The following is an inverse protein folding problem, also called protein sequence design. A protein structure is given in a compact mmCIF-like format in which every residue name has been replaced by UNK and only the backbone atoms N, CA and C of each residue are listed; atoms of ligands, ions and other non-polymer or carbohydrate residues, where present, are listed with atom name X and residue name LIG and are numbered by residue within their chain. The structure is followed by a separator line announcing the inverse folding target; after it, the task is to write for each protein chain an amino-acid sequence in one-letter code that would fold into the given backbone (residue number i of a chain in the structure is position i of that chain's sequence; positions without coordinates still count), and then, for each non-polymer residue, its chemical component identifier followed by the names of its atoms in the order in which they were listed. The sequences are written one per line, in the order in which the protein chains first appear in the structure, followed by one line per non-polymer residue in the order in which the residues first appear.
data_IF_264730573917
#
_entry.id   IF_264730573917
#
_cell.length_a   1.000
_cell.length_b   1.000
_cell.length_c   1.000
_cell.angle_alpha   90.00
_cell.angle_beta   90.00
_cell.angle_gamma   90.00
#
_symmetry.space_group_name_H-M   'P 1'
#
loop_
_entity.id
_entity.type
_entity.pdbx_description
1 polymer ?
#
# COMPACT_ATOMS: atom_id res chain seq x y z
N UNK A 1 -15.26 -18.29 -15.22
CA UNK A 1 -14.37 -18.86 -14.51
C UNK A 1 -13.25 -18.29 -13.35
N UNK A 2 -13.81 -18.10 -12.25
CA UNK A 2 -13.06 -16.70 -11.27
C UNK A 2 -11.55 -17.49 -11.09
N UNK A 3 -10.80 -16.67 -11.18
CA UNK A 3 -9.01 -16.72 -10.93
C UNK A 3 -8.82 -15.94 -9.31
N UNK A 4 -7.65 -16.30 -8.95
CA UNK A 4 -6.49 -15.03 -8.05
C UNK A 4 -6.29 -13.73 -8.59
N UNK A 5 -6.77 -12.66 -7.52
CA UNK A 5 -6.99 -11.27 -7.90
C UNK A 5 -5.46 -11.12 -8.51
N UNK A 6 -4.56 -11.69 -7.82
CA UNK A 6 -2.66 -11.78 -8.58
C UNK A 6 -3.07 -12.04 -10.15
N UNK A 7 -3.51 -13.10 -10.63
CA UNK A 7 -3.66 -13.45 -11.45
C UNK A 7 -3.67 -12.86 -12.68
N UNK A 8 -4.63 -11.38 -12.27
CA UNK A 8 -4.71 -10.55 -13.49
C UNK A 8 -3.35 -9.64 -14.04
N UNK A 9 -2.82 -9.60 -13.05
CA UNK A 9 -1.63 -8.88 -13.06
C UNK A 9 -0.49 -9.75 -14.58
N UNK A 10 -0.48 -11.27 -14.66
CA UNK A 10 0.22 -11.48 -15.77
C UNK A 10 -0.56 -11.42 -17.09
N UNK A 11 -1.41 -10.53 -17.19
CA UNK A 11 -2.09 -9.79 -18.33
C UNK A 11 -1.71 -8.24 -18.19
N UNK A 12 -0.89 -7.91 -17.38
CA UNK A 12 -0.89 -6.39 -16.95
C UNK A 12 -1.25 -5.47 -16.04
N UNK A 13 -0.64 -4.60 -16.51
CA UNK A 13 -1.47 -3.74 -14.69
C UNK A 13 -3.09 -3.18 -14.50
N UNK A 14 -3.21 -2.71 -16.10
CA UNK A 14 -4.27 -2.81 -16.50
C UNK A 14 -5.58 -3.23 -16.17
N UNK A 15 -5.30 -4.68 -16.36
CA UNK A 15 -6.10 -6.09 -15.95
C UNK A 15 -6.40 -6.11 -14.40
N UNK A 16 -5.50 -6.10 -13.60
CA UNK A 16 -5.46 -5.79 -12.18
C UNK A 16 -6.42 -4.58 -11.60
N UNK A 17 -6.14 -3.89 -12.39
CA UNK A 17 -7.21 -2.46 -12.61
C UNK A 17 -8.23 -3.07 -12.45
N UNK A 18 -9.25 -3.15 -13.70
CA UNK A 18 -10.33 -3.63 -13.82
C UNK A 18 -11.10 -4.66 -13.58
N UNK A 19 -9.85 -6.11 -12.57
CA UNK A 19 -10.25 -7.22 -11.79
C UNK A 19 -10.33 -6.31 -10.31
N UNK A 20 -9.87 -5.34 -10.07
CA UNK A 20 -10.41 -4.66 -8.61
C UNK A 20 -11.25 -4.07 -8.93
N UNK A 21 -11.74 -3.28 -9.61
CA UNK A 21 -13.57 -2.54 -10.36
C UNK A 21 -14.20 -3.26 -10.40
N UNK A 22 -14.19 -4.58 -10.82
CA UNK A 22 -15.38 -5.72 -11.22
C UNK A 22 -15.52 -6.63 -9.80
N UNK A 23 -14.31 -6.57 -8.81
CA UNK A 23 -15.03 -6.65 -7.81
C UNK A 23 -15.63 -6.10 -6.79
N UNK A 24 -15.22 -4.56 -6.50
CA UNK A 24 -15.48 -3.70 -5.36
C UNK A 24 -16.37 -2.70 -5.99
N UNK A 25 -16.64 -2.96 -7.63
CA UNK A 25 -17.56 -1.71 -7.65
C UNK A 25 -17.03 -0.27 -7.85
N UNK A 26 -15.87 0.16 -7.27
CA UNK A 26 -15.10 1.26 -7.27
C UNK A 26 -14.37 1.47 -8.36
N UNK A 27 -14.85 2.80 -8.93
CA UNK A 27 -13.85 3.29 -10.26
C UNK A 27 -12.66 3.86 -10.02
N UNK A 28 -11.42 3.20 -10.41
CA UNK A 28 -10.10 3.85 -10.40
C UNK A 28 -9.58 4.88 -11.08
N UNK A 29 -9.30 5.74 -10.88
CA UNK A 29 -8.87 7.00 -11.67
C UNK A 29 -7.68 6.84 -12.37
N UNK A 30 -6.98 6.65 -11.02
CA UNK A 30 -5.17 6.10 -11.54
C UNK A 30 -4.86 4.94 -10.63
N UNK A 31 -3.20 4.29 -11.36
CA UNK A 31 -2.94 3.77 -10.68
C UNK A 31 -1.43 3.71 -10.70
N UNK A 32 -0.74 2.89 -9.74
CA UNK A 32 0.94 3.01 -9.56
C UNK A 32 1.47 1.35 -9.61
N UNK A 33 2.12 0.93 -10.68
CA UNK A 33 2.66 0.13 -10.44
C UNK A 33 4.45 0.01 -10.00
N UNK A 34 4.52 -0.48 -8.78
CA UNK A 34 6.18 -0.54 -8.29
C UNK A 34 6.67 -2.14 -8.51
N UNK A 35 7.74 -1.93 -9.00
CA UNK A 35 8.38 -3.18 -8.30
C UNK A 35 9.37 -3.03 -7.20
N UNK A 36 10.17 -4.44 -6.17
CA UNK A 36 10.77 -4.20 -5.43
C UNK A 36 12.17 -3.07 -5.17
N UNK A 37 12.55 -3.27 -6.03
CA UNK A 37 13.77 -2.10 -6.31
C UNK A 37 13.27 -0.54 -6.20
N UNK A 38 12.28 -0.26 -6.99
CA UNK A 38 11.26 0.64 -7.03
C UNK A 38 10.43 1.02 -5.37
N UNK A 39 10.15 0.23 -5.02
CA UNK A 39 9.38 -0.14 -3.32
C UNK A 39 10.84 0.70 -2.70
N UNK A 40 11.61 -0.20 -2.53
CA UNK A 40 12.82 0.39 -2.06
C UNK A 40 13.58 2.17 -2.23
N UNK A 41 13.49 2.03 -3.64
CA UNK A 41 13.77 3.35 -3.78
C UNK A 41 13.26 5.11 -3.37
N UNK A 42 11.80 4.44 -3.05
CA UNK A 42 10.66 5.22 -2.63
C UNK A 42 11.01 5.56 -1.01
N UNK A 43 10.76 4.91 -0.90
CA UNK A 43 11.54 4.62 0.82
C UNK A 43 13.02 5.87 1.19
N UNK A 44 14.09 5.25 0.51
CA UNK A 44 15.19 5.62 0.70
C UNK A 44 15.12 7.44 0.12
N UNK A 45 13.89 7.25 -1.30
CA UNK A 45 14.07 8.81 -1.18
C UNK A 45 12.96 9.56 -0.33
N UNK A 46 12.34 9.07 0.73
CA UNK A 46 12.23 9.74 1.85
C UNK A 46 12.54 10.11 3.08
N UNK A 47 13.98 9.74 2.87
CA UNK A 47 15.18 9.60 3.99
C UNK A 47 14.85 8.48 4.73
N UNK A 48 14.45 7.16 4.76
CA UNK A 48 13.88 6.23 5.50
C UNK A 48 11.87 6.51 6.18
N UNK A 49 12.00 5.36 6.36
CA UNK A 49 10.64 5.42 7.32
C UNK A 49 10.64 4.82 8.93
N UNK A 50 9.45 5.82 9.37
CA UNK A 50 9.73 5.19 10.91
C UNK A 50 8.68 4.30 11.17
N UNK A 51 9.10 3.47 11.69
CA UNK A 51 7.97 1.56 12.51
C UNK A 51 8.38 1.71 14.12
N UNK A 52 7.35 1.10 14.57
CA UNK A 52 7.42 0.61 15.53
C UNK A 52 6.90 -0.55 15.84
N UNK A 53 8.29 -1.38 16.31
CA UNK A 53 7.64 -2.68 16.71
C UNK A 53 7.89 -3.55 17.98
N UNK A 54 6.69 -3.89 18.52
CA UNK A 54 6.80 -4.76 19.74
C UNK A 54 7.48 -5.62 20.02
N UNK A 55 7.79 -6.16 19.38
CA UNK A 55 9.35 -6.95 19.53
C UNK A 55 10.09 -7.13 18.14
N UNK A 56 11.27 -8.23 18.40
CA UNK A 56 12.09 -7.79 17.42
C UNK A 56 11.72 -8.98 16.59
N UNK A 57 12.02 -8.21 15.10
CA UNK A 57 11.51 -9.33 13.68
C UNK A 57 12.68 -9.62 12.89
N UNK A 58 13.06 -11.00 13.00
CA UNK A 58 14.16 -11.97 12.08
C UNK A 58 13.07 -12.56 11.41
N UNK A 59 13.53 -12.58 9.80
CA UNK A 59 13.51 -13.45 8.85
C UNK A 59 14.37 -13.67 7.77
N UNK A 60 15.22 -14.69 8.05
CA UNK A 60 16.61 -14.72 7.09
C UNK A 60 16.00 -15.19 5.83
N UNK A 61 14.79 -15.39 5.72
CA UNK A 61 14.09 -15.88 4.08
C UNK A 61 13.92 -14.09 3.80
N UNK A 62 13.32 -13.29 4.21
CA UNK A 62 13.06 -12.30 3.51
C UNK A 62 14.50 -11.13 4.14
N UNK A 63 15.56 -12.02 4.50
CA UNK A 63 16.63 -10.93 5.25
C UNK A 63 16.34 -9.53 6.11
N UNK A 64 15.65 -9.89 7.05
CA UNK A 64 15.05 -9.14 8.20
C UNK A 64 16.05 -9.53 9.43
N UNK A 65 16.27 -8.42 10.05
CA UNK A 65 16.47 -8.45 11.67
C UNK A 65 16.92 -7.07 11.70
N UNK A 66 15.42 -6.59 12.54
CA UNK A 66 15.05 -5.52 13.11
C UNK A 66 15.08 -6.03 15.06
N UNK A 67 15.30 -4.85 15.66
CA UNK A 67 14.93 -4.81 16.81
C UNK A 67 13.78 -4.33 17.37
N UNK A 68 13.20 -4.57 18.65
CA UNK A 68 11.93 -4.21 19.02
C UNK A 68 12.49 -2.56 18.89
N UNK A 69 11.25 -1.96 19.34
CA UNK A 69 10.69 -0.59 19.29
C UNK A 69 10.78 0.17 17.98
N UNK A 70 10.99 2.04 18.40
CA UNK A 70 10.48 2.72 17.74
C UNK A 70 11.70 2.86 16.55
N UNK A 71 12.34 3.04 15.48
CA UNK A 71 13.00 3.18 14.93
C UNK A 71 12.82 3.69 13.47
N UNK A 72 13.95 4.10 12.76
CA UNK A 72 13.55 4.66 11.38
C UNK A 72 14.39 3.71 10.29
N UNK A 73 14.00 3.06 9.10
CA UNK A 73 14.29 1.63 8.25
C UNK A 73 14.68 2.74 7.24
N UNK A 74 15.08 1.83 6.45
CA UNK A 74 15.89 2.02 5.32
C UNK A 74 15.17 0.92 3.80
N UNK A 75 15.12 1.43 2.32
CA UNK A 75 14.51 0.50 1.57
C UNK A 75 14.44 -0.86 1.61
N UNK A 76 15.58 -1.87 2.10
CA UNK A 76 16.02 -2.60 1.53
C UNK A 76 14.99 -3.45 3.10
N UNK A 77 14.83 -2.95 4.34
CA UNK A 77 14.37 -3.53 5.83
C UNK A 77 13.06 -3.18 5.21
N UNK A 78 12.16 -1.99 5.02
CA UNK A 78 11.34 -1.74 4.91
C UNK A 78 10.46 -3.19 3.62
N UNK A 79 11.58 -3.29 2.60
CA UNK A 79 10.76 -4.19 1.90
C UNK A 79 10.92 -5.75 2.31
N UNK A 80 11.85 -6.04 2.83
CA UNK A 80 11.77 -6.93 4.10
C UNK A 80 10.66 -7.09 4.81
N UNK A 81 10.46 -6.32 5.43
CA UNK A 81 9.37 -5.90 6.40
C UNK A 81 8.00 -5.91 6.04
N UNK A 82 7.76 -5.43 4.69
CA UNK A 82 6.73 -5.71 4.17
C UNK A 82 6.25 -7.02 3.05
N UNK A 83 7.36 -7.83 3.27
CA UNK A 83 7.44 -9.29 2.53
C UNK A 83 7.58 -10.69 3.62
N UNK A 84 7.82 -10.06 4.77
CA UNK A 84 8.18 -11.35 5.50
C UNK A 84 6.89 -11.77 5.77
N UNK A 85 6.53 -13.14 5.93
CA UNK A 85 5.53 -14.31 6.42
C UNK A 85 5.81 -14.89 7.59
N UNK A 86 6.53 -14.70 8.31
CA UNK A 86 6.83 -15.28 9.81
C UNK A 86 7.69 -14.33 10.86
N UNK A 87 7.24 -12.85 10.55
CA UNK A 87 8.04 -11.98 11.82
C UNK A 87 7.16 -11.97 12.81
N UNK A 88 5.60 -11.40 12.24
CA UNK A 88 4.92 -11.02 12.90
C UNK A 88 3.28 -11.93 12.63
N UNK A 89 2.46 -12.01 13.93
CA UNK A 89 1.50 -12.67 14.07
C UNK A 89 1.39 -14.52 13.97
N UNK A 90 0.52 -15.00 13.67
CA UNK A 90 0.12 -16.31 13.33
C UNK A 90 0.93 -16.98 11.98
N UNK A 91 1.22 -16.16 11.23
CA UNK A 91 2.20 -16.75 9.91
C UNK A 91 1.17 -16.99 9.37
N UNK A 92 0.25 -16.37 9.25
CA UNK A 92 -0.95 -16.41 7.78
C UNK A 92 -0.21 -14.96 6.96
N UNK A 93 -1.36 -15.70 5.43
CA UNK A 93 -1.46 -14.63 5.04
C UNK A 93 -2.17 -13.23 5.29
N UNK A 94 -2.75 -13.26 6.48
CA UNK A 94 -3.81 -11.94 6.92
C UNK A 94 -2.39 -11.54 7.82
N UNK A 95 -1.62 -11.98 8.63
CA UNK A 95 -0.40 -11.02 9.18
C UNK A 95 0.08 -10.66 8.14
N UNK A 96 0.66 -10.75 6.86
CA UNK A 96 1.23 -9.83 5.91
C UNK A 96 0.61 -8.95 5.32
N UNK A 97 -1.02 -9.39 5.48
CA UNK A 97 -1.57 -7.82 4.67
C UNK A 97 -1.32 -6.56 6.12
N UNK A 98 -1.45 -6.98 7.11
CA UNK A 98 -1.16 -6.35 8.63
C UNK A 98 0.48 -5.39 8.42
N UNK A 99 1.74 -6.21 7.86
CA UNK A 99 3.42 -5.71 7.53
C UNK A 99 2.93 -4.78 6.10
N UNK A 100 2.23 -5.16 5.41
CA UNK A 100 1.95 -4.58 4.04
C UNK A 100 1.01 -2.82 4.50
N UNK A 101 -0.04 -3.02 5.56
CA UNK A 101 -0.60 -2.07 5.89
C UNK A 101 0.33 -0.63 6.75
N UNK A 102 1.20 -1.52 7.77
CA UNK A 102 2.09 -0.31 8.59
C UNK A 102 3.03 0.05 7.64
N UNK A 103 3.54 -0.93 6.84
CA UNK A 103 4.48 -0.09 5.80
C UNK A 103 4.02 1.06 5.20
N UNK A 104 2.72 1.22 4.39
CA UNK A 104 2.35 1.91 3.91
C UNK A 104 1.82 3.26 4.52
N UNK A 105 1.57 3.21 5.74
CA UNK A 105 0.86 4.07 6.63
C UNK A 105 2.44 4.83 6.88
N UNK A 106 3.68 4.08 7.21
CA UNK A 106 4.76 4.94 7.90
C UNK A 106 5.21 5.54 6.31
N UNK A 107 5.26 4.92 5.00
CA UNK A 107 5.19 5.73 3.81
C UNK A 107 4.33 7.13 3.76
N UNK A 108 3.29 6.98 4.09
CA UNK A 108 2.13 8.10 4.07
C UNK A 108 2.73 9.31 5.34
N UNK A 109 2.72 9.09 6.17
CA UNK A 109 2.98 9.77 7.05
C UNK A 109 4.25 10.32 7.19
N UNK A 110 5.54 9.49 6.52
CA UNK A 110 6.64 10.11 6.30
C UNK A 110 6.56 11.25 5.37
N UNK A 111 6.17 10.86 3.86
CA UNK A 111 5.71 11.96 2.80
C UNK A 111 5.46 13.35 3.28
N UNK A 112 4.12 13.23 4.38
CA UNK A 112 3.74 13.80 5.15
C UNK A 112 4.50 14.86 5.77
N UNK A 113 4.61 14.30 6.93
CA UNK A 113 5.83 14.85 8.29
C UNK A 113 6.63 15.36 7.39
N UNK A 114 7.45 14.43 6.50
CA UNK A 114 8.89 15.39 5.85
C UNK A 114 8.56 16.55 5.04
N UNK A 115 7.44 17.24 5.06
CA UNK A 115 7.43 18.12 3.69
C UNK A 115 7.61 17.78 2.44
N UNK A 116 7.54 16.55 1.99
CA UNK A 116 8.22 16.11 1.04
C UNK A 116 7.02 16.63 -0.03
N UNK A 117 5.92 16.16 0.31
CA UNK A 117 4.58 16.77 -0.53
C UNK A 117 4.39 17.73 -1.05
N UNK A 118 4.77 19.26 -0.18
CA UNK A 118 4.69 20.21 0.35
C UNK A 118 5.22 21.27 0.07
N UNK A 119 6.85 20.91 0.21
CA UNK A 119 7.76 21.70 -0.52
C UNK A 119 8.18 21.65 -2.14
N UNK A 120 8.11 22.17 -2.83
CA UNK A 120 8.37 22.17 -4.03
C UNK A 120 9.74 21.40 -4.30
N UNK A 121 10.80 22.09 -3.78
CA UNK A 121 12.51 21.37 -3.66
C UNK A 121 12.50 20.18 -3.75
N UNK A 122 11.66 19.66 -2.47
CA UNK A 122 11.95 18.58 -1.75
C UNK A 122 10.97 16.85 -2.98
N UNK A 123 9.85 17.82 -3.63
CA UNK A 123 8.59 17.40 -4.09
C UNK A 123 9.09 16.99 -5.28
N UNK A 124 10.02 17.94 -6.13
CA UNK A 124 11.08 17.35 -7.71
C UNK A 124 12.12 16.72 -7.60
N UNK A 125 13.00 17.01 -6.21
CA UNK A 125 13.84 15.80 -6.16
C UNK A 125 13.31 14.19 -5.83
N UNK A 126 11.94 14.07 -5.16
CA UNK A 126 11.66 12.68 -4.69
C UNK A 126 11.08 12.09 -5.86
N UNK A 127 10.07 13.10 -6.58
CA UNK A 127 9.84 12.76 -8.19
C UNK A 127 11.08 12.17 -9.18
N UNK A 128 11.90 12.94 -9.34
CA UNK A 128 12.74 12.67 -9.83
C UNK A 128 13.67 11.30 -9.13
N UNK A 129 13.52 11.61 -8.22
CA UNK A 129 14.07 9.75 -7.76
C UNK A 129 13.11 8.48 -7.68
N UNK A 130 11.87 8.85 -7.96
CA UNK A 130 11.19 7.70 -8.03
C UNK A 130 10.28 7.20 -9.40
N UNK A 131 10.51 8.28 -10.27
CA UNK A 131 9.91 8.25 -11.76
C UNK A 131 10.21 7.41 -12.82
N UNK A 132 11.60 7.07 -12.13
CA UNK A 132 12.69 5.73 -13.04
C UNK A 132 12.16 4.30 -12.33
N UNK A 133 11.00 4.41 -11.53
CA UNK A 133 11.42 2.70 -11.18
C UNK A 133 9.59 2.91 -10.46
N UNK A 134 8.66 3.61 -11.22
CA UNK A 134 7.54 3.33 -11.13
C UNK A 134 7.17 3.42 -12.37
N UNK A 135 5.61 2.55 -12.69
CA UNK A 135 4.66 2.08 -13.59
C UNK A 135 3.47 2.83 -13.30
N UNK A 136 3.18 4.04 -14.47
CA UNK A 136 1.91 4.88 -13.80
C UNK A 136 1.02 4.83 -15.31
N UNK A 137 -0.66 4.90 -15.01
CA UNK A 137 -1.37 5.25 -16.22
C UNK A 137 -0.86 6.18 -17.36
N UNK A 138 -1.20 6.11 -18.49
CA UNK A 138 -1.24 7.25 -19.54
C UNK A 138 -1.65 9.23 -18.91
N UNK A 139 -2.47 9.12 -17.99
CA UNK A 139 -2.71 10.51 -17.57
C UNK A 139 -1.59 10.52 -16.40
N UNK A 140 -1.04 9.78 -15.77
CA UNK A 140 0.57 10.44 -15.03
C UNK A 140 1.62 10.31 -15.67
N UNK A 141 1.72 9.97 -17.10
CA UNK A 141 2.54 9.90 -17.70
C UNK A 141 3.39 11.25 -17.60
N UNK A 142 3.83 12.29 -16.68
CA UNK A 142 4.53 13.49 -16.75
C UNK A 142 4.21 13.76 -15.44
N UNK A 143 6.02 14.44 -15.19
CA UNK A 143 5.94 14.84 -13.97
C UNK A 143 5.19 16.02 -13.50
N UNK A 144 4.58 16.50 -14.16
CA UNK A 144 3.47 17.62 -13.84
C UNK A 144 2.42 17.12 -13.26
N UNK A 145 2.04 15.72 -13.73
CA UNK A 145 0.56 15.15 -13.48
C UNK A 145 1.05 14.57 -12.07
N UNK A 146 2.34 14.11 -11.59
CA UNK A 146 2.07 13.22 -10.79
C UNK A 146 3.07 14.52 -9.16
N UNK A 147 3.49 15.36 -10.06
CA UNK A 147 3.30 16.61 -8.65
C UNK A 147 1.90 16.82 -8.18
N UNK A 148 0.71 16.99 -9.38
CA UNK A 148 -0.49 17.35 -9.21
C UNK A 148 -1.25 16.33 -8.21
N UNK A 149 -1.25 14.72 -8.20
CA UNK A 149 -1.57 13.76 -7.61
C UNK A 149 -0.75 14.18 -6.20
N UNK A 150 0.42 14.10 -6.20
CA UNK A 150 1.25 13.96 -4.60
C UNK A 150 0.92 15.20 -3.89
N UNK A 151 0.34 16.63 -4.78
CA UNK A 151 -0.23 17.51 -3.84
C UNK A 151 -1.75 17.54 -3.14
N UNK A 152 -2.02 16.83 -4.40
CA UNK A 152 -3.58 16.38 -4.15
C UNK A 152 -3.81 15.60 -2.72
N UNK A 153 -2.78 14.30 -2.46
CA UNK A 153 -2.41 13.65 -1.65
C UNK A 153 -2.62 14.53 -0.25
N UNK A 154 -1.11 15.02 -0.49
CA UNK A 154 -0.80 16.26 0.59
C UNK A 154 -1.74 17.15 1.27
N UNK A 155 -2.90 17.13 0.48
CA UNK A 155 -3.85 18.46 1.22
C UNK A 155 -4.77 17.18 2.09
N UNK A 156 -4.92 16.29 1.98
CA UNK A 156 -5.89 15.36 2.61
C UNK A 156 -5.14 15.73 4.51
N UNK A 157 -6.11 15.84 5.29
CA UNK A 157 -6.17 15.32 6.50
C UNK A 157 -5.30 14.19 6.95
N UNK A 158 -4.34 14.43 7.85
CA UNK A 158 -3.67 13.04 8.29
C UNK A 158 -4.98 12.04 9.05
N UNK A 159 -5.36 13.29 9.73
CA UNK A 159 -6.68 11.95 10.66
C UNK A 159 -7.71 11.54 9.51
N UNK A 160 -8.02 11.74 8.07
CA UNK A 160 -8.88 11.75 7.28
C UNK A 160 -8.45 10.39 6.58
N UNK A 161 -7.30 10.29 6.52
CA UNK A 161 -6.66 8.69 6.25
C UNK A 161 -6.93 7.84 6.68
N UNK A 162 -7.62 6.95 6.14
CA UNK A 162 -7.38 5.43 6.68
C UNK A 162 -7.09 4.37 6.04
N UNK A 163 -6.53 3.44 6.53
CA UNK A 163 -6.19 2.01 6.38
C UNK A 163 -6.95 0.91 6.79
N UNK A 164 -7.29 0.12 5.85
CA UNK A 164 -8.26 -0.69 5.95
C UNK A 164 -8.09 -2.07 4.64
N UNK A 165 -7.97 -3.26 5.53
CA UNK A 165 -7.99 -4.83 5.01
C UNK A 165 -9.71 -5.04 4.44
N UNK A 166 -9.78 -5.30 3.52
CA UNK A 166 -10.93 -5.49 2.70
C UNK A 166 -11.49 -6.48 3.69
N UNK A 167 -12.49 -6.77 4.04
CA UNK A 167 -13.29 -7.74 4.96
C UNK A 167 -13.52 -9.03 4.24
N UNK A 168 -13.01 -10.44 4.45
CA UNK A 168 -13.32 -11.35 3.81
C UNK A 168 -13.60 -12.59 4.92
N UNK A 169 -13.92 -13.66 3.47
CA UNK A 169 -14.08 -14.57 3.88
C UNK A 169 -13.80 -16.12 3.48
N UNK A 170 -13.36 -17.64 3.83
CA UNK A 170 -13.22 -18.57 3.32
C UNK A 170 -13.67 -19.06 1.91
N UNK A 171 -13.16 -19.08 1.01
CA UNK A 171 -14.11 -19.58 -0.31
C UNK A 171 -14.76 -20.67 -0.25
N UNK A 172 -15.98 -21.05 -0.69
CA UNK A 172 -16.55 -21.96 -0.25
C UNK A 172 -15.91 -23.38 -1.70
N UNK A 173 -15.31 -22.52 -2.29
CA UNK A 173 -14.81 -23.78 -3.24
C UNK A 173 -13.30 -24.73 -2.62
N UNK A 174 -12.56 -23.93 -2.09
CA UNK A 174 -11.31 -24.39 -1.30
C UNK A 174 -11.16 -23.43 -0.24
N UNK A 175 -11.25 -24.18 0.55
CA UNK A 175 -10.63 -23.52 2.22
C UNK A 175 -9.05 -22.93 2.10
N UNK A 176 -8.08 -22.82 1.16
CA UNK A 176 -7.02 -22.09 0.94
C UNK A 176 -6.80 -20.50 -0.33
N UNK A 177 -8.50 -20.23 -0.07
CA UNK A 177 -8.54 -19.23 -0.82
C UNK A 177 -9.56 -18.60 0.16
N UNK A 178 -9.44 -17.14 0.03
CA UNK A 178 -10.27 -16.17 0.39
C UNK A 178 -11.64 -15.54 -0.50
N UNK A 179 -12.51 -14.49 -0.16
CA UNK A 179 -13.09 -14.35 -0.73
C UNK A 179 -13.69 -12.76 -0.44
N UNK A 180 -14.05 -12.21 -0.92
CA UNK A 180 -14.92 -10.59 -0.44
C UNK A 180 -16.29 -11.29 0.32
N UNK A 181 -16.14 -10.73 1.69
CA UNK A 181 -17.21 -11.21 2.57
C UNK A 181 -18.28 -10.39 2.95
N UNK A 182 -19.25 -10.33 3.12
CA UNK A 182 -20.73 -9.52 2.92
C UNK A 182 -20.44 -8.15 3.35
N UNK A 183 -19.73 -7.90 4.49
CA UNK A 183 -19.36 -7.28 5.56
C UNK A 183 -18.47 -5.55 4.21
N UNK A 184 -17.60 -6.28 3.40
CA UNK A 184 -16.84 -5.86 2.71
C UNK A 184 -18.10 -4.69 1.25
N UNK A 185 -18.96 -5.19 1.01
CA UNK A 185 -19.78 -4.60 0.19
C UNK A 185 -20.46 -3.10 1.13
N UNK A 186 -20.60 -3.33 2.50
CA UNK A 186 -21.24 -1.54 3.10
C UNK A 186 -19.53 -1.21 2.92
N UNK A 187 -18.30 -1.55 3.04
CA UNK A 187 -17.11 -0.87 2.57
C UNK A 187 -16.91 0.20 1.60
N UNK A 188 -17.34 -0.60 0.98
CA UNK A 188 -17.19 -0.42 -0.85
C UNK A 188 -18.04 0.61 -1.37
N UNK A 189 -19.27 0.11 -0.85
CA UNK A 189 -20.50 1.22 -1.02
C UNK A 189 -20.13 2.71 -0.11
N UNK A 190 -19.71 2.84 1.00
CA UNK A 190 -18.51 4.03 1.78
C UNK A 190 -18.24 4.61 0.63
N UNK A 191 -17.32 3.75 -0.01
CA UNK A 191 -16.13 4.41 -0.77
C UNK A 191 -17.06 5.23 -1.79
N UNK A 192 -17.62 4.31 -2.42
CA UNK A 192 -18.35 4.96 -4.17
C UNK A 192 -19.56 6.15 -3.51
N UNK A 193 -20.11 6.40 -2.44
CA UNK A 193 -21.00 7.10 -1.79
C UNK A 193 -20.11 8.43 -0.91
N UNK A 194 -19.15 8.40 -1.24
CA UNK A 194 -18.22 9.61 -0.54
C UNK A 194 -18.62 9.28 1.32
N UNK A 195 -18.87 8.59 1.97
CA UNK A 195 -19.11 8.28 3.26
C UNK A 195 -17.97 7.51 4.04
N UNK A 196 -17.91 8.41 5.38
CA UNK A 196 -16.44 7.92 6.02
C UNK A 196 -16.48 5.96 6.56
N UNK A 197 -15.67 5.57 6.53
CA UNK A 197 -15.84 3.70 6.42
C UNK A 197 -15.76 3.25 8.00
N UNK A 198 -15.18 4.84 8.93
CA UNK A 198 -14.70 4.36 10.16
C UNK A 198 -16.39 4.19 11.13
N UNK A 199 -17.52 4.54 10.43
CA UNK A 199 -18.83 4.13 11.24
C UNK A 199 -19.20 2.56 10.51
N UNK A 200 -18.40 1.70 10.17
CA UNK A 200 -19.20 0.71 9.90
C UNK A 200 -17.93 -0.97 10.59
N UNK A 201 -17.01 -0.86 10.95
CA UNK A 201 -16.09 -1.51 11.86
C UNK A 201 -16.29 -1.41 13.48
N UNK A 202 -16.92 -1.81 13.83
CA UNK A 202 -17.24 -1.74 15.27
C UNK A 202 -17.49 -2.88 16.59
#
# INVERSE_FOLDING_TARGET
THGMINSALNAGPACSVSAAEVLTGVRVDHFINVDFDGFAAIVDALDGITVDLDEPLTDPKANLDLPAGHQTIGGDDALALARTRHAVGDGSDISRMGNQQMVMEAIIDRAKSGQVLTRPDRLYGFLDAVTSTIGVDDELDSMRALASLATTVASVPEDDITFEIMPWAPAPEDPNRVVKSAEADDVFTAIIDDEPITDLVG
#
